data_IF_559676863649
#
_entry.id   IF_559676863649
#
_cell.length_a   1.000
_cell.length_b   1.000
_cell.length_c   1.000
_cell.angle_alpha   90.00
_cell.angle_beta   90.00
_cell.angle_gamma   90.00
#
_symmetry.space_group_name_H-M   'P 1'
#
loop_
_entity.id
_entity.type
_entity.pdbx_description
1 polymer ?
#
# COMPACT_ATOMS: atom_id res chain seq x y z
N UNK A 1 -53.62 -50.68 -18.68
CA UNK A 1 -52.70 -51.15 -17.81
C UNK A 1 -51.17 -50.45 -17.74
N UNK A 2 -50.66 -49.77 -16.81
CA UNK A 2 -50.04 -48.38 -17.26
C UNK A 2 -48.55 -49.01 -17.75
N UNK A 3 -47.52 -48.99 -18.80
CA UNK A 3 -46.02 -48.57 -18.59
C UNK A 3 -45.76 -47.20 -18.35
N UNK A 4 -44.87 -46.92 -17.57
CA UNK A 4 -44.48 -45.72 -17.38
C UNK A 4 -42.52 -45.66 -17.22
N UNK A 5 -42.40 -44.52 -17.94
CA UNK A 5 -40.78 -45.09 -18.72
C UNK A 5 -39.68 -44.11 -17.30
N UNK A 6 -38.76 -44.74 -17.64
CA UNK A 6 -37.51 -44.80 -16.62
C UNK A 6 -37.12 -43.08 -17.22
N UNK A 7 -36.77 -42.35 -16.25
CA UNK A 7 -35.97 -40.97 -16.77
C UNK A 7 -34.95 -40.80 -15.80
N UNK A 8 -33.76 -40.98 -15.78
CA UNK A 8 -32.10 -40.65 -15.62
C UNK A 8 -32.43 -39.02 -15.74
N UNK A 9 -31.65 -38.25 -14.77
CA UNK A 9 -31.84 -37.11 -14.66
C UNK A 9 -30.23 -36.82 -14.57
N UNK A 10 -29.54 -36.40 -15.70
CA UNK A 10 -27.96 -35.89 -15.64
C UNK A 10 -28.29 -34.40 -15.24
N UNK A 11 -27.48 -33.94 -14.08
CA UNK A 11 -27.55 -32.75 -13.48
C UNK A 11 -25.95 -32.42 -13.73
N UNK A 12 -25.80 -31.60 -14.64
CA UNK A 12 -24.15 -30.79 -14.55
C UNK A 12 -24.37 -29.48 -13.99
N UNK A 13 -23.28 -29.74 -13.06
CA UNK A 13 -23.33 -28.68 -11.72
C UNK A 13 -21.78 -27.65 -12.56
N UNK A 14 -22.18 -26.87 -13.10
CA UNK A 14 -21.33 -25.53 -13.40
C UNK A 14 -20.59 -24.82 -12.12
N UNK A 15 -19.99 -25.42 -11.82
CA UNK A 15 -18.63 -23.99 -10.92
C UNK A 15 -18.59 -22.94 -11.08
N UNK A 16 -18.68 -21.86 -10.78
CA UNK A 16 -18.50 -20.73 -11.42
C UNK A 16 -17.33 -20.16 -10.56
N UNK A 17 -15.97 -20.22 -10.62
CA UNK A 17 -15.00 -19.80 -10.63
C UNK A 17 -14.70 -18.58 -10.24
N UNK A 18 -14.83 -17.91 -8.55
CA UNK A 18 -15.09 -16.56 -8.26
C UNK A 18 -13.67 -16.19 -8.33
N UNK A 19 -12.79 -15.42 -9.75
CA UNK A 19 -11.37 -15.36 -9.41
C UNK A 19 -11.83 -14.08 -9.16
N UNK A 20 -10.87 -13.59 -7.86
CA UNK A 20 -10.81 -12.57 -7.06
C UNK A 20 -9.83 -11.74 -8.22
N UNK A 21 -9.95 -10.92 -8.73
CA UNK A 21 -9.47 -9.74 -9.38
C UNK A 21 -8.44 -9.03 -8.59
N UNK A 22 -7.73 -9.34 -8.43
CA UNK A 22 -6.45 -7.91 -7.92
C UNK A 22 -7.14 -6.63 -8.28
N UNK A 23 -7.32 -5.42 -8.01
CA UNK A 23 -8.25 -4.23 -7.61
C UNK A 23 -6.73 -3.52 -8.13
N UNK A 24 -6.43 -3.50 -9.17
CA UNK A 24 -5.50 -2.33 -9.07
C UNK A 24 -5.31 -0.80 -9.01
N UNK A 25 -5.11 -0.04 -8.30
CA UNK A 25 -5.32 1.34 -7.56
C UNK A 25 -4.97 2.19 -8.47
N UNK A 26 -5.62 2.94 -8.99
CA UNK A 26 -5.47 3.64 -10.31
C UNK A 26 -4.60 5.00 -9.79
N UNK A 27 -3.30 5.21 -10.56
CA UNK A 27 -2.60 5.88 -10.38
C UNK A 27 -2.58 7.28 -11.18
N UNK A 28 -2.14 8.24 -10.15
CA UNK A 28 -2.41 9.66 -12.08
C UNK A 28 -0.80 9.44 -12.32
N UNK A 29 -0.65 10.64 -13.47
CA UNK A 29 0.29 11.05 -13.83
C UNK A 29 1.20 12.06 -12.57
N UNK A 30 2.31 12.25 -12.52
CA UNK A 30 2.93 12.29 -10.94
C UNK A 30 3.12 14.34 -11.04
N UNK A 31 1.91 15.12 -12.15
CA UNK A 31 1.37 15.83 -11.60
C UNK A 31 0.73 16.41 -10.24
N UNK A 32 1.44 17.24 -9.62
CA UNK A 32 1.00 17.30 -7.80
C UNK A 32 1.90 16.76 -6.84
N UNK A 33 2.75 15.88 -7.43
CA UNK A 33 3.72 15.16 -6.10
C UNK A 33 4.21 16.53 -5.72
N UNK A 34 4.08 16.76 -3.78
CA UNK A 34 4.31 17.52 -3.40
C UNK A 34 3.35 18.32 -2.80
N UNK A 35 1.92 18.38 -3.36
CA UNK A 35 1.40 19.11 -2.83
C UNK A 35 0.09 18.71 -1.85
N UNK A 36 -0.10 19.86 -1.28
CA UNK A 36 -1.25 19.11 0.23
C UNK A 36 -2.71 18.37 0.03
N UNK A 37 -3.05 19.12 -1.35
CA UNK A 37 -4.55 18.53 -2.00
C UNK A 37 -4.16 17.77 -3.11
N UNK A 38 -3.65 17.13 -3.59
CA UNK A 38 -3.65 17.01 -5.30
C UNK A 38 -4.88 16.65 -5.59
N UNK A 39 -5.06 16.94 -6.60
CA UNK A 39 -6.67 16.42 -7.64
C UNK A 39 -6.31 14.95 -8.22
N UNK A 40 -5.96 14.33 -7.59
CA UNK A 40 -5.95 12.69 -7.50
C UNK A 40 -6.96 11.68 -6.25
N UNK A 41 -7.22 10.74 -6.33
CA UNK A 41 -7.82 9.94 -5.65
C UNK A 41 -6.89 9.56 -4.36
N UNK A 42 -7.70 10.02 -3.13
CA UNK A 42 -7.16 8.85 -2.04
C UNK A 42 -7.20 7.84 -1.60
N UNK A 43 -6.31 7.41 -1.69
CA UNK A 43 -6.51 5.59 -1.23
C UNK A 43 -5.98 5.35 0.02
N UNK A 44 -5.67 6.22 1.25
CA UNK A 44 -5.62 5.96 2.18
C UNK A 44 -6.56 4.89 2.81
N UNK A 45 -6.07 4.23 3.59
CA UNK A 45 -7.11 3.34 4.68
C UNK A 45 -7.41 3.72 6.23
N UNK A 46 -6.72 5.18 6.56
CA UNK A 46 -7.25 5.51 7.43
C UNK A 46 -7.75 7.04 6.94
N UNK A 47 -8.52 7.32 8.37
CA UNK A 47 -9.67 9.06 8.44
C UNK A 47 -8.06 9.81 8.66
N UNK A 48 -7.50 9.71 9.18
CA UNK A 48 -6.33 10.58 10.10
C UNK A 48 -4.93 10.77 8.84
N UNK A 49 -5.11 10.08 7.80
CA UNK A 49 -4.22 10.63 6.24
C UNK A 49 -4.77 10.29 5.55
N UNK A 50 -3.81 10.62 4.31
CA UNK A 50 -4.22 10.70 2.82
C UNK A 50 -2.96 10.09 2.05
N UNK A 51 -3.54 9.49 1.44
CA UNK A 51 -2.81 8.76 0.55
C UNK A 51 -2.66 8.97 -0.62
N UNK A 52 -1.60 9.60 -1.70
CA UNK A 52 -1.81 9.76 -2.84
C UNK A 52 -0.70 8.65 -3.89
N UNK A 53 -1.11 8.22 -4.81
CA UNK A 53 -0.43 7.51 -5.91
C UNK A 53 -0.16 8.09 -7.22
N UNK A 54 0.94 8.93 -7.32
CA UNK A 54 1.22 8.55 -9.15
C UNK A 54 2.25 7.62 -9.97
N UNK A 55 2.01 7.80 -10.80
CA UNK A 55 3.45 7.34 -11.96
C UNK A 55 3.72 8.50 -12.91
N UNK A 56 5.21 7.72 -13.36
CA UNK A 56 5.70 8.39 -14.12
C UNK A 56 6.73 7.53 -14.65
N UNK A 57 6.83 7.48 -15.97
CA UNK A 57 7.36 6.53 -16.28
C UNK A 57 8.17 5.11 -15.55
N UNK A 58 7.01 4.08 -15.34
CA UNK A 58 6.98 3.27 -14.75
C UNK A 58 7.94 3.20 -13.23
N UNK A 59 7.91 4.46 -12.89
CA UNK A 59 8.07 5.00 -11.38
C UNK A 59 6.72 5.02 -10.66
N UNK A 60 6.53 4.41 -9.72
CA UNK A 60 5.45 4.85 -8.69
C UNK A 60 5.74 5.81 -7.34
N UNK A 61 4.93 6.48 -7.32
CA UNK A 61 5.13 7.36 -6.34
C UNK A 61 4.47 7.36 -5.11
N UNK A 62 4.37 7.29 -3.68
CA UNK A 62 3.53 7.23 -2.84
C UNK A 62 3.74 8.42 -1.37
N UNK A 63 2.86 9.37 -1.93
CA UNK A 63 2.83 10.60 -1.01
C UNK A 63 1.22 10.30 0.12
N UNK A 64 2.03 10.73 1.65
CA UNK A 64 1.47 10.69 2.77
C UNK A 64 1.31 11.84 3.46
N UNK A 65 0.30 12.62 3.38
CA UNK A 65 -0.29 13.82 3.76
C UNK A 65 -1.33 13.26 5.33
N UNK A 66 -1.12 14.35 6.48
CA UNK A 66 -2.04 14.29 7.23
C UNK A 66 -3.12 14.61 6.84
N UNK A 67 -4.22 14.66 8.09
CA UNK A 67 -5.99 15.78 7.94
C UNK A 67 -5.56 16.56 7.76
N UNK A 68 -4.51 17.47 8.01
CA UNK A 68 -4.83 18.97 7.78
C UNK A 68 -3.74 18.98 6.50
N UNK A 69 -3.34 17.95 5.52
CA UNK A 69 -3.04 18.73 4.42
C UNK A 69 -1.00 18.88 4.72
N UNK A 70 -0.79 18.70 5.43
CA UNK A 70 0.60 19.01 5.48
C UNK A 70 1.23 17.28 4.89
N UNK A 71 1.89 17.70 3.83
CA UNK A 71 2.79 16.35 3.35
C UNK A 71 4.09 16.22 4.49
N UNK A 72 3.61 15.10 4.69
CA UNK A 72 4.46 14.08 5.84
C UNK A 72 5.86 13.49 5.02
N UNK A 73 5.84 12.79 3.84
CA UNK A 73 6.48 12.53 3.77
C UNK A 73 6.23 11.63 2.22
N UNK A 74 7.00 11.47 0.77
CA UNK A 74 6.92 10.59 -0.22
C UNK A 74 8.07 9.78 -0.06
N UNK A 75 7.98 8.64 -1.24
CA UNK A 75 8.66 7.35 -1.73
C UNK A 75 8.18 7.28 -3.05
N UNK A 76 9.41 6.66 -3.96
CA UNK A 76 9.58 6.69 -5.18
C UNK A 76 9.53 4.57 -5.14
N UNK A 77 9.04 3.86 -5.94
CA UNK A 77 9.18 2.57 -5.64
C UNK A 77 9.26 2.34 -7.34
N UNK A 78 10.17 1.38 -7.29
CA UNK A 78 10.76 1.04 -9.05
C UNK A 78 11.19 -0.31 -8.66
N UNK A 79 10.56 -1.25 -9.37
CA UNK A 79 11.18 -2.88 -9.24
C UNK A 79 10.95 -3.40 -7.61
N UNK A 80 9.79 -3.18 -6.87
CA UNK A 80 10.19 -3.18 -5.55
C UNK A 80 10.69 -2.98 -4.29
N UNK A 81 11.79 -2.47 -5.01
CA UNK A 81 12.88 -0.95 -3.84
C UNK A 81 11.77 0.15 -3.89
N UNK A 82 12.34 0.78 -2.80
CA UNK A 82 11.84 2.13 -2.63
C UNK A 82 13.15 3.14 -1.70
N UNK A 83 12.90 4.52 -2.46
CA UNK A 83 13.53 5.35 -2.30
C UNK A 83 12.82 6.29 -1.86
N UNK A 84 13.66 6.81 -0.53
CA UNK A 84 13.05 7.87 -0.08
C UNK A 84 13.05 9.52 -1.05
N UNK A 85 11.98 9.94 -0.64
CA UNK A 85 12.11 11.55 -1.63
C UNK A 85 12.52 12.81 -0.75
N UNK A 86 13.13 13.57 -1.01
CA UNK A 86 12.97 14.87 -0.44
C UNK A 86 11.52 15.69 -0.32
N UNK A 87 10.85 15.41 -0.04
CA UNK A 87 9.09 16.02 -0.06
C UNK A 87 8.18 15.71 1.20
N UNK A 88 8.12 17.11 1.94
CA UNK A 88 7.23 16.93 2.93
C UNK A 88 8.65 17.06 4.13
N UNK A 89 7.98 17.63 5.46
CA UNK A 89 8.26 17.62 6.50
C UNK A 89 9.65 16.66 7.67
N UNK A 90 8.59 15.50 6.76
CA UNK A 90 9.21 14.33 7.64
C UNK A 90 9.95 13.61 6.25
N UNK A 91 10.72 14.26 5.45
CA UNK A 91 11.15 13.20 4.59
C UNK A 91 12.42 12.29 4.48
N UNK A 92 13.00 12.59 6.04
CA UNK A 92 13.93 12.01 6.55
C UNK A 92 14.17 11.14 7.51
N UNK A 93 12.62 10.88 7.72
CA UNK A 93 12.55 9.79 8.74
C UNK A 93 11.62 8.35 8.54
N UNK A 94 11.48 8.07 6.88
CA UNK A 94 11.37 7.24 6.47
C UNK A 94 12.32 5.63 6.84
N UNK A 95 11.64 4.51 7.25
CA UNK A 95 12.34 3.37 7.94
C UNK A 95 11.87 2.41 7.15
N UNK A 96 12.76 1.87 6.33
CA UNK A 96 12.27 0.16 5.88
C UNK A 96 12.38 -1.11 6.90
N UNK A 97 11.27 -1.53 6.81
CA UNK A 97 11.21 -2.50 8.12
C UNK A 97 10.65 -4.02 7.18
N UNK A 98 11.10 -5.20 7.71
CA UNK A 98 10.66 -6.50 7.21
C UNK A 98 9.28 -6.34 7.74
N UNK A 99 8.40 -7.72 7.83
CA UNK A 99 6.89 -7.65 8.03
C UNK A 99 7.20 -8.39 9.04
N UNK A 100 8.18 -9.36 9.65
CA UNK A 100 8.59 -9.86 10.94
C UNK A 100 8.97 -8.61 12.12
N UNK A 101 9.41 -7.47 11.78
CA UNK A 101 10.32 -6.76 12.11
C UNK A 101 8.97 -6.07 13.13
N UNK A 102 9.33 -5.66 14.45
CA UNK A 102 8.52 -5.04 15.94
C UNK A 102 7.85 -2.97 15.08
N UNK A 103 6.92 -3.07 14.54
CA UNK A 103 6.18 -1.98 14.63
C UNK A 103 5.72 -1.04 15.38
N UNK A 104 6.06 0.20 15.74
CA UNK A 104 5.66 0.93 17.14
C UNK A 104 3.52 0.60 17.07
N UNK A 105 3.48 0.31 18.47
CA UNK A 105 1.98 0.27 19.17
C UNK A 105 1.23 0.91 18.48
N UNK A 106 1.65 2.34 18.57
CA UNK A 106 1.13 3.78 18.40
C UNK A 106 0.17 3.73 16.99
N UNK A 107 1.02 2.63 16.09
CA UNK A 107 1.31 3.23 14.61
C UNK A 107 -0.02 2.86 13.75
N UNK A 108 -0.23 4.02 12.53
CA UNK A 108 -1.37 3.70 11.79
C UNK A 108 -1.14 2.97 10.71
N UNK A 109 -1.58 1.96 9.66
CA UNK A 109 -1.88 1.36 8.53
C UNK A 109 -1.96 2.72 7.59
N UNK A 110 -1.66 2.93 6.69
CA UNK A 110 -2.19 4.18 6.15
C UNK A 110 -2.25 4.04 4.64
N UNK A 111 -1.56 3.08 4.03
CA UNK A 111 -1.75 2.29 2.85
C UNK A 111 -1.51 0.82 2.65
N UNK A 112 -2.02 0.23 2.40
CA UNK A 112 -1.41 -1.57 1.61
C UNK A 112 -1.61 -2.09 0.63
N UNK A 113 -0.87 -2.72 -0.77
CA UNK A 113 -0.87 -3.14 -1.52
C UNK A 113 -0.34 -4.84 -1.83
N UNK A 114 -0.29 -5.39 -2.29
CA UNK A 114 0.09 -6.63 -2.46
C UNK A 114 1.49 -6.24 -2.74
N UNK A 115 2.23 -5.32 -2.56
CA UNK A 115 3.39 -4.98 -2.85
C UNK A 115 4.33 -4.64 -1.40
N UNK A 116 3.32 -3.68 -0.60
CA UNK A 116 4.17 -2.78 0.50
C UNK A 116 2.95 -2.52 1.20
N UNK A 117 3.11 -2.29 2.53
CA UNK A 117 2.27 -1.74 3.57
C UNK A 117 3.17 -0.55 3.77
N UNK A 118 2.56 0.73 4.21
CA UNK A 118 2.68 1.58 4.47
C UNK A 118 2.05 2.17 5.82
N UNK A 119 3.22 2.39 7.13
CA UNK A 119 2.40 2.78 8.44
C UNK A 119 3.00 3.80 8.50
N UNK A 120 2.01 4.68 9.09
CA UNK A 120 2.91 6.12 10.12
C UNK A 120 2.58 5.85 11.81
N UNK A 121 3.91 6.23 12.44
CA UNK A 121 3.99 6.08 13.92
C UNK A 121 4.60 7.65 14.21
N UNK A 122 3.47 8.35 15.13
CA UNK A 122 3.53 9.00 15.37
C UNK A 122 4.68 9.70 16.65
N UNK A 123 5.54 10.38 16.20
CA UNK A 123 6.36 10.72 17.55
C UNK A 123 6.17 12.19 18.11
N UNK A 124 6.75 11.99 19.85
CA UNK A 124 6.27 13.46 20.62
C UNK A 124 6.71 14.44 20.31
N UNK A 125 7.39 14.84 19.40
CA UNK A 125 7.91 16.27 18.81
C UNK A 125 6.84 16.52 17.80
N UNK A 126 5.67 16.30 17.38
CA UNK A 126 4.73 16.17 16.91
C UNK A 126 5.14 15.76 14.55
N UNK A 127 6.55 15.37 15.00
CA UNK A 127 7.20 14.28 13.64
C UNK A 127 6.18 13.38 13.25
N UNK A 128 6.31 12.73 12.37
CA UNK A 128 5.78 11.31 11.76
C UNK A 128 6.89 10.13 11.34
N UNK A 129 6.57 9.03 11.98
CA UNK A 129 7.92 8.09 11.44
C UNK A 129 7.48 7.54 10.24
N UNK A 130 7.99 7.16 8.97
CA UNK A 130 7.10 6.82 7.91
C UNK A 130 8.02 5.47 8.26
N UNK A 131 6.75 4.20 8.14
CA UNK A 131 7.56 2.91 7.46
C UNK A 131 7.18 2.42 6.87
N UNK A 132 7.99 1.59 5.66
CA UNK A 132 7.34 0.62 4.95
C UNK A 132 7.64 0.02 4.84
N UNK A 133 7.24 -1.18 5.09
CA UNK A 133 7.03 -2.69 5.15
C UNK A 133 6.82 -3.43 3.95
N UNK A 134 7.66 -4.16 3.62
CA UNK A 134 7.96 -4.82 2.37
C UNK A 134 7.61 -6.62 3.04
N UNK A 135 7.50 -7.52 2.06
CA UNK A 135 7.66 -8.64 2.01
C UNK A 135 9.01 -9.32 1.80
N UNK A 136 9.76 -8.88 3.53
CA UNK A 136 11.29 -9.68 2.61
C UNK A 136 11.29 -10.99 2.71
N UNK A 137 11.64 -11.42 1.49
CA UNK A 137 11.64 -12.65 1.19
C UNK A 137 12.96 -13.21 0.62
N UNK A 138 14.02 -12.13 0.84
CA UNK A 138 15.30 -12.01 0.77
C UNK A 138 16.23 -11.95 2.48
N UNK A 139 16.23 -12.75 3.63
CA UNK A 139 16.28 -12.25 5.01
C UNK A 139 18.12 -12.18 4.52
N UNK A 140 19.02 -12.09 3.79
CA UNK A 140 20.27 -11.41 3.98
C UNK A 140 19.93 -9.98 3.73
N UNK A 141 18.88 -9.17 2.59
CA UNK A 141 19.00 -8.07 2.47
C UNK A 141 18.48 -7.11 3.65
N UNK A 142 17.52 -8.07 4.58
CA UNK A 142 17.14 -6.86 6.03
C UNK A 142 17.72 -7.59 6.88
N UNK A 143 18.57 -8.06 7.19
CA UNK A 143 19.47 -8.69 8.25
C UNK A 143 20.62 -7.74 8.89
N UNK A 144 20.70 -6.36 7.72
CA UNK A 144 21.97 -5.68 8.43
C UNK A 144 21.61 -4.78 9.58
N UNK A 145 21.92 -5.20 10.70
CA UNK A 145 21.57 -4.41 12.17
C UNK A 145 23.05 -3.88 11.89
N UNK A 146 23.19 -2.47 12.13
CA UNK A 146 23.82 -1.59 12.52
C UNK A 146 25.30 -2.23 13.48
N UNK A 147 26.30 -1.20 14.01
CA UNK A 147 27.73 -1.90 14.20
C UNK A 147 27.94 -2.05 15.28
#
# INVERSE_FOLDING_TARGET
MRSIYNRTLLSVALVIGCGTAAASTPSSTAVGLGQSWPNTTDVSASSQYHVYLFDRAGVRYVQVNDAAGTVRGAIAVVDGETLDLPIGVDASRWRRVSETAAIPAESTSVYSDDAMRVVVAPQPDGAASLLVVTECNDPTKCSIRGP
#
